data_IF_565277554889
#
_entry.id   IF_565277554889
#
_cell.length_a   1.000
_cell.length_b   1.000
_cell.length_c   1.000
_cell.angle_alpha   90.00
_cell.angle_beta   90.00
_cell.angle_gamma   90.00
#
_symmetry.space_group_name_H-M   'P 1'
#
loop_
_entity.id
_entity.type
_entity.pdbx_description
1 polymer ?
#
# COMPACT_ATOMS: atom_id res chain seq x y z
N UNK A 1 -41.71 -28.36 -1.67
CA UNK A 1 -40.55 -28.13 -2.23
C UNK A 1 -39.57 -27.97 -1.70
N UNK A 2 -38.39 -28.72 -2.56
CA UNK A 2 -37.32 -29.37 -1.48
C UNK A 2 -36.73 -27.84 -1.58
N UNK A 3 -35.77 -27.94 -0.80
CA UNK A 3 -34.73 -26.39 -0.51
C UNK A 3 -33.84 -26.90 -1.42
N UNK A 4 -33.58 -25.84 -2.53
CA UNK A 4 -32.02 -25.78 -3.24
C UNK A 4 -31.29 -26.12 -2.06
N UNK A 5 -30.86 -26.67 -1.98
CA UNK A 5 -29.56 -26.37 -1.48
C UNK A 5 -28.11 -25.70 -2.28
N UNK A 6 -27.80 -24.44 -1.67
CA UNK A 6 -26.81 -23.69 -2.73
C UNK A 6 -25.52 -24.67 -2.26
N UNK A 7 -24.92 -24.55 -2.60
CA UNK A 7 -22.95 -25.58 -2.93
C UNK A 7 -22.20 -24.89 -1.76
N UNK A 8 -22.94 -23.53 -1.19
CA UNK A 8 -22.00 -22.90 -0.27
C UNK A 8 -22.78 -23.26 1.05
N UNK A 9 -23.97 -23.91 1.25
CA UNK A 9 -24.20 -23.57 2.52
C UNK A 9 -23.38 -24.60 3.46
N UNK A 10 -23.06 -24.32 4.83
CA UNK A 10 -22.57 -25.04 5.70
C UNK A 10 -23.08 -25.66 7.09
N UNK A 11 -22.92 -26.40 7.56
CA UNK A 11 -23.78 -26.71 8.83
C UNK A 11 -23.60 -26.34 10.02
N UNK A 12 -24.71 -25.83 11.15
CA UNK A 12 -25.26 -24.54 11.94
C UNK A 12 -23.67 -25.51 13.40
N UNK A 13 -23.16 -24.59 13.89
CA UNK A 13 -22.15 -25.37 15.31
C UNK A 13 -23.22 -25.21 16.85
N UNK A 14 -22.92 -26.36 17.21
CA UNK A 14 -23.46 -26.46 17.97
C UNK A 14 -23.85 -25.37 19.21
N UNK A 15 -22.53 -24.60 19.45
CA UNK A 15 -22.27 -23.59 20.05
C UNK A 15 -23.04 -22.13 19.71
N UNK A 16 -23.11 -22.16 17.93
CA UNK A 16 -23.99 -21.19 17.37
C UNK A 16 -25.37 -21.53 17.26
N UNK A 17 -25.82 -23.07 17.56
CA UNK A 17 -27.16 -22.92 17.85
C UNK A 17 -28.27 -22.62 19.15
N UNK A 18 -26.89 -22.87 20.04
CA UNK A 18 -27.07 -22.57 21.32
C UNK A 18 -27.52 -21.20 22.03
N UNK A 19 -26.45 -20.44 20.89
CA UNK A 19 -26.29 -18.95 21.12
C UNK A 19 -27.50 -18.02 20.52
N UNK A 20 -27.67 -18.44 19.57
CA UNK A 20 -29.59 -18.78 18.52
C UNK A 20 -30.57 -18.80 19.23
N UNK A 21 -30.57 -19.50 20.17
CA UNK A 21 -31.52 -20.28 21.06
C UNK A 21 -31.84 -19.48 22.09
N UNK A 22 -30.56 -19.36 23.08
CA UNK A 22 -30.52 -18.58 24.40
C UNK A 22 -30.76 -16.91 23.47
N UNK A 23 -31.03 -16.45 22.39
CA UNK A 23 -30.72 -14.76 22.31
C UNK A 23 -29.43 -14.42 22.75
N UNK A 24 -28.45 -14.81 23.05
CA UNK A 24 -27.18 -14.03 23.82
C UNK A 24 -26.53 -13.73 22.55
N UNK A 25 -26.63 -14.29 21.50
CA UNK A 25 -26.11 -13.87 20.12
C UNK A 25 -25.32 -12.17 19.43
N UNK A 26 -24.50 -11.94 19.39
CA UNK A 26 -23.92 -10.54 19.87
C UNK A 26 -23.45 -10.51 18.26
N UNK A 27 -23.75 -9.04 18.04
CA UNK A 27 -22.65 -8.83 16.60
C UNK A 27 -21.59 -9.02 16.88
N UNK A 28 -20.70 -8.94 15.87
CA UNK A 28 -19.37 -9.56 15.83
C UNK A 28 -18.75 -10.13 16.48
N UNK A 29 -19.75 -10.90 17.10
CA UNK A 29 -19.60 -12.39 18.13
C UNK A 29 -18.61 -13.24 17.31
N UNK A 30 -17.59 -14.59 18.17
CA UNK A 30 -17.41 -15.63 17.31
C UNK A 30 -17.86 -16.78 17.01
N UNK A 31 -18.80 -16.81 17.51
CA UNK A 31 -20.07 -17.64 17.12
C UNK A 31 -20.97 -17.47 15.74
N UNK A 32 -20.98 -16.04 16.19
CA UNK A 32 -22.02 -15.35 14.65
C UNK A 32 -21.09 -15.84 13.20
N UNK A 33 -19.66 -15.43 13.35
CA UNK A 33 -18.89 -15.67 12.35
C UNK A 33 -18.63 -17.06 11.70
N UNK A 34 -19.07 -18.25 12.90
CA UNK A 34 -18.54 -19.24 12.63
C UNK A 34 -20.13 -19.80 11.73
N UNK A 35 -20.88 -19.29 11.84
CA UNK A 35 -22.33 -19.66 11.42
C UNK A 35 -22.76 -19.25 10.11
N UNK A 36 -21.79 -18.38 9.36
CA UNK A 36 -22.17 -17.16 8.37
C UNK A 36 -22.49 -18.08 7.13
N UNK A 37 -23.83 -18.50 6.08
CA UNK A 37 -23.81 -19.47 4.79
C UNK A 37 -24.49 -20.83 5.74
N UNK A 38 -25.25 -20.50 7.34
CA UNK A 38 -25.76 -22.09 7.82
C UNK A 38 -27.38 -21.87 7.51
N UNK A 39 -27.67 -20.69 6.91
CA UNK A 39 -29.13 -20.76 6.65
C UNK A 39 -30.07 -20.13 8.03
N UNK A 40 -29.63 -21.01 8.69
CA UNK A 40 -30.41 -20.94 10.60
C UNK A 40 -29.67 -19.41 10.92
N UNK A 41 -28.70 -18.64 11.05
CA UNK A 41 -28.14 -17.81 11.38
C UNK A 41 -28.37 -16.41 10.90
N UNK A 42 -28.98 -16.94 9.18
CA UNK A 42 -29.70 -16.03 8.00
C UNK A 42 -31.12 -15.37 8.79
N UNK A 43 -31.95 -16.62 8.44
CA UNK A 43 -33.22 -16.73 9.55
C UNK A 43 -33.40 -15.76 10.34
N UNK A 44 -32.04 -15.95 11.57
CA UNK A 44 -32.66 -15.86 13.01
C UNK A 44 -32.23 -14.19 12.81
N UNK A 45 -31.35 -13.70 12.03
CA UNK A 45 -30.77 -12.29 11.93
C UNK A 45 -31.92 -11.20 11.24
N UNK A 46 -32.57 -11.87 10.53
CA UNK A 46 -33.41 -11.64 9.77
C UNK A 46 -35.49 -11.55 10.62
N UNK A 47 -35.25 -12.14 11.03
CA UNK A 47 -36.48 -11.82 12.39
C UNK A 47 -36.07 -11.09 13.27
N UNK A 48 -34.57 -11.40 13.60
CA UNK A 48 -34.26 -10.39 14.73
C UNK A 48 -34.42 -8.72 13.87
N UNK A 49 -33.98 -8.37 12.97
CA UNK A 49 -34.17 -6.87 12.42
C UNK A 49 -35.70 -7.20 11.59
N UNK A 50 -36.45 -7.75 11.83
CA UNK A 50 -37.82 -7.65 11.05
C UNK A 50 -38.98 -6.91 12.71
N UNK A 51 -38.20 -7.52 13.76
CA UNK A 51 -38.10 -6.68 15.52
C UNK A 51 -37.56 -5.49 15.67
N UNK A 52 -36.62 -5.20 15.03
CA UNK A 52 -35.72 -4.40 15.59
C UNK A 52 -35.48 -3.25 14.36
N UNK A 53 -35.56 -3.45 13.80
CA UNK A 53 -35.44 -2.41 12.12
C UNK A 53 -36.33 -0.95 12.17
N UNK A 54 -37.27 -1.11 12.74
CA UNK A 54 -37.97 0.07 13.54
C UNK A 54 -37.38 1.46 14.01
N UNK A 55 -36.57 0.95 14.81
CA UNK A 55 -35.42 1.59 15.39
C UNK A 55 -34.86 3.08 14.64
N UNK A 56 -34.58 4.09 15.39
CA UNK A 56 -34.28 5.43 14.90
C UNK A 56 -32.99 5.49 14.13
N UNK A 57 -33.15 5.95 12.65
CA UNK A 57 -31.61 5.83 12.73
C UNK A 57 -30.32 6.21 13.63
N UNK A 58 -29.43 5.23 13.41
CA UNK A 58 -28.58 5.96 13.69
C UNK A 58 -27.41 6.39 13.57
N UNK A 59 -27.63 7.25 12.73
CA UNK A 59 -26.53 8.30 12.26
C UNK A 59 -25.86 9.43 13.05
N UNK A 60 -24.60 9.64 12.93
CA UNK A 60 -23.84 9.83 14.06
C UNK A 60 -22.97 10.86 12.87
N UNK A 61 -23.25 12.39 12.59
CA UNK A 61 -22.07 12.97 12.40
C UNK A 61 -20.79 12.90 12.83
N UNK A 62 -20.44 12.73 13.66
CA UNK A 62 -19.22 12.86 14.74
C UNK A 62 -18.44 11.53 13.85
N UNK A 63 -18.97 10.60 14.03
CA UNK A 63 -18.35 9.37 13.43
C UNK A 63 -17.97 9.16 11.81
N UNK A 64 -18.70 9.94 11.52
CA UNK A 64 -18.54 10.75 9.70
C UNK A 64 -17.47 11.38 9.49
N UNK A 65 -17.61 12.51 10.70
CA UNK A 65 -16.57 13.84 10.57
C UNK A 65 -15.44 12.76 10.45
N UNK A 66 -15.07 11.62 11.43
CA UNK A 66 -13.64 10.92 12.16
C UNK A 66 -13.62 10.25 11.04
N UNK A 67 -14.38 9.31 10.33
CA UNK A 67 -14.17 8.62 9.43
C UNK A 67 -13.14 9.63 7.89
N UNK A 68 -14.12 10.47 7.58
CA UNK A 68 -13.58 11.62 6.83
C UNK A 68 -12.32 11.91 6.97
N UNK A 69 -11.69 12.14 8.09
CA UNK A 69 -10.66 12.81 8.37
C UNK A 69 -9.21 11.82 8.45
N UNK A 70 -9.97 10.63 9.05
CA UNK A 70 -8.47 9.26 8.64
C UNK A 70 -8.91 9.51 7.23
N UNK A 71 -9.84 9.15 6.62
CA UNK A 71 -9.67 8.80 4.87
C UNK A 71 -9.08 9.59 4.14
N UNK A 72 -8.88 11.49 4.42
CA UNK A 72 -8.30 12.21 4.10
C UNK A 72 -6.88 11.90 4.07
N UNK A 73 -6.53 12.02 5.73
CA UNK A 73 -5.26 11.50 6.12
C UNK A 73 -4.25 10.52 4.70
N UNK A 74 -5.26 8.96 4.84
CA UNK A 74 -4.59 7.81 3.80
C UNK A 74 -4.61 8.46 2.67
N UNK A 75 -5.60 8.97 2.06
CA UNK A 75 -5.95 9.64 0.51
C UNK A 75 -4.71 10.40 0.41
N UNK A 76 -4.35 10.95 1.18
CA UNK A 76 -2.73 12.26 1.01
C UNK A 76 -1.76 11.33 0.63
N UNK A 77 -1.67 9.73 1.43
CA UNK A 77 -0.39 8.85 1.42
C UNK A 77 -1.09 7.85 0.27
N UNK A 78 -2.11 7.71 -0.01
CA UNK A 78 -2.65 6.56 -1.35
C UNK A 78 -2.09 7.55 -2.58
N UNK A 79 -2.71 8.89 -2.56
CA UNK A 79 -2.14 9.49 -3.96
C UNK A 79 -0.65 9.75 -3.97
N UNK A 80 0.73 10.02 -3.10
CA UNK A 80 1.23 9.98 -2.83
C UNK A 80 2.58 8.86 -3.28
N UNK A 81 2.04 7.90 -2.62
CA UNK A 81 2.20 6.22 -3.27
C UNK A 81 1.55 6.60 -4.69
N UNK A 82 0.54 5.94 -4.90
CA UNK A 82 0.30 5.56 -6.22
C UNK A 82 0.67 6.49 -7.38
N UNK A 83 1.55 8.18 -6.99
CA UNK A 83 2.13 8.86 -8.15
C UNK A 83 3.42 8.43 -7.84
N UNK A 84 4.23 8.05 -6.75
CA UNK A 84 5.34 8.27 -6.77
C UNK A 84 5.69 6.62 -7.44
N UNK A 85 5.23 5.75 -7.28
CA UNK A 85 5.49 4.21 -7.28
C UNK A 85 4.34 3.04 -7.99
N UNK A 86 3.24 4.00 -8.43
CA UNK A 86 2.12 3.00 -8.71
C UNK A 86 1.14 1.97 -8.24
N UNK A 87 1.37 2.41 -7.06
CA UNK A 87 0.69 1.19 -6.34
C UNK A 87 -0.16 2.20 -5.52
N UNK A 88 -1.27 1.82 -5.75
CA UNK A 88 -2.97 2.06 -4.62
C UNK A 88 -2.96 1.30 -3.32
N UNK A 89 -2.74 1.93 -2.31
CA UNK A 89 -2.81 1.07 -0.64
C UNK A 89 -4.32 1.36 -0.17
N UNK A 90 -5.04 0.14 0.37
CA UNK A 90 -5.98 0.95 1.13
C UNK A 90 -6.02 0.26 2.17
N UNK A 91 -5.48 1.15 3.36
CA UNK A 91 -5.71 0.34 4.72
C UNK A 91 -6.74 1.29 5.68
N UNK A 92 -6.82 2.79 5.11
CA UNK A 92 -8.01 3.52 6.13
C UNK A 92 -8.74 3.04 6.75
N UNK A 93 -9.39 2.27 6.18
CA UNK A 93 -11.22 1.24 6.75
C UNK A 93 -10.22 0.86 7.74
N UNK A 94 -9.00 -0.01 7.78
CA UNK A 94 -9.12 -0.72 9.50
C UNK A 94 -8.68 -0.18 10.61
N UNK A 95 -7.81 1.35 10.10
CA UNK A 95 -7.46 2.05 11.23
C UNK A 95 -8.67 2.71 11.66
N UNK A 96 -9.87 2.64 10.85
CA UNK A 96 -11.32 3.68 11.45
C UNK A 96 -12.08 2.33 12.13
N UNK A 97 -11.90 1.27 11.57
CA UNK A 97 -12.73 -0.16 12.54
C UNK A 97 -11.59 -0.35 13.76
N UNK A 98 -10.39 -0.37 13.83
CA UNK A 98 -9.87 -0.76 15.11
C UNK A 98 -10.14 0.65 15.97
N UNK A 99 -9.89 2.04 15.81
CA UNK A 99 -10.60 3.24 16.25
C UNK A 99 -11.87 2.68 16.85
N UNK A 100 -12.91 2.45 16.36
CA UNK A 100 -14.31 2.34 16.67
C UNK A 100 -14.43 1.25 17.72
N UNK A 101 -13.18 -0.17 17.44
CA UNK A 101 -13.55 -1.08 18.38
C UNK A 101 -12.99 -0.32 19.93
N UNK A 102 -11.96 -0.23 19.97
CA UNK A 102 -10.64 0.76 20.83
C UNK A 102 -11.80 1.11 21.81
N UNK A 103 -12.49 2.48 20.91
CA UNK A 103 -13.79 2.80 21.85
C UNK A 103 -15.07 3.14 22.25
N UNK A 104 -15.09 1.47 22.18
CA UNK A 104 -16.08 0.89 22.04
C UNK A 104 -17.59 1.44 21.41
N UNK A 105 -17.24 1.75 19.63
CA UNK A 105 -18.61 2.51 19.42
C UNK A 105 -19.54 1.27 18.83
N UNK A 106 -20.59 1.32 18.92
CA UNK A 106 -21.72 0.59 18.31
C UNK A 106 -21.13 0.08 17.55
N UNK A 107 -21.98 -1.13 16.62
CA UNK A 107 -21.12 -1.02 15.06
C UNK A 107 -21.79 -0.47 14.17
N UNK A 108 -23.29 -0.23 14.12
CA UNK A 108 -23.33 1.17 13.82
C UNK A 108 -22.70 2.22 13.26
N UNK A 109 -22.28 3.11 14.33
CA UNK A 109 -21.21 4.07 14.53
C UNK A 109 -20.16 3.91 13.83
N UNK A 110 -19.10 2.17 14.15
CA UNK A 110 -18.44 1.74 13.69
C UNK A 110 -18.47 1.48 12.06
N UNK A 111 -19.66 1.07 11.52
CA UNK A 111 -20.24 1.15 9.88
C UNK A 111 -19.83 2.20 9.14
N UNK A 112 -20.64 3.37 10.02
CA UNK A 112 -20.90 4.85 9.25
C UNK A 112 -19.30 5.55 9.18
N UNK A 113 -18.31 5.12 9.65
CA UNK A 113 -16.87 6.01 10.11
C UNK A 113 -16.27 4.83 9.10
N UNK A 114 -16.06 3.97 9.29
CA UNK A 114 -15.57 2.82 7.80
C UNK A 114 -15.93 3.00 6.78
N UNK A 115 -17.30 3.41 6.62
CA UNK A 115 -17.79 3.88 4.94
C UNK A 115 -17.20 5.03 4.36
N UNK A 116 -16.98 6.37 5.55
CA UNK A 116 -16.82 7.31 5.11
C UNK A 116 -15.02 7.44 4.62
N UNK A 117 -14.33 7.12 5.42
CA UNK A 117 -13.61 6.59 5.24
C UNK A 117 -12.66 5.84 3.73
N UNK A 118 -13.80 4.76 3.98
CA UNK A 118 -13.38 3.93 2.59
C UNK A 118 -13.93 5.04 1.06
N UNK A 119 -15.09 5.50 1.17
CA UNK A 119 -15.36 6.92 0.46
C UNK A 119 -14.21 7.43 -0.24
N UNK A 120 -13.69 8.25 1.20
CA UNK A 120 -13.01 9.23 1.09
C UNK A 120 -11.24 8.27 0.19
N UNK A 121 -10.89 7.88 0.74
CA UNK A 121 -9.66 6.83 0.15
C UNK A 121 -10.00 6.48 -1.52
N UNK A 122 -11.18 5.90 -1.76
CA UNK A 122 -11.61 5.77 -3.40
C UNK A 122 -11.79 6.75 -3.97
N UNK A 123 -12.57 7.84 -3.59
CA UNK A 123 -11.87 8.90 -4.82
C UNK A 123 -10.69 9.58 -5.04
N UNK A 124 -9.55 9.31 -3.99
CA UNK A 124 -7.86 9.00 -4.58
C UNK A 124 -7.64 8.11 -5.46
N UNK A 125 -8.19 6.98 -5.46
CA UNK A 125 -8.06 6.23 -5.88
C UNK A 125 -7.85 6.29 -7.51
N UNK A 126 -9.56 6.62 -7.53
CA UNK A 126 -9.69 7.22 -9.02
C UNK A 126 -8.77 8.55 -9.53
N UNK A 127 -7.95 9.30 -8.64
CA UNK A 127 -7.73 10.29 -8.94
C UNK A 127 -6.61 10.00 -9.63
N UNK A 128 -5.53 9.35 -8.64
CA UNK A 128 -4.35 8.96 -9.23
C UNK A 128 -4.33 8.29 -10.54
N UNK A 129 -5.26 7.57 -11.13
CA UNK A 129 -5.41 6.69 -12.59
C UNK A 129 -5.61 7.93 -13.63
N UNK A 130 -6.61 8.58 -12.97
CA UNK A 130 -7.07 9.53 -14.13
C UNK A 130 -6.46 10.78 -14.70
N UNK A 131 -5.48 11.67 -13.34
CA UNK A 131 -5.22 12.56 -13.22
C UNK A 131 -3.84 12.42 -14.05
N UNK A 132 -2.72 11.71 -14.09
CA UNK A 132 -1.87 11.21 -14.95
C UNK A 132 -2.09 10.77 -16.70
N UNK A 133 -3.52 10.19 -16.79
CA UNK A 133 -4.21 9.98 -18.11
C UNK A 133 -4.58 11.54 -18.60
N UNK A 134 -4.97 12.36 -17.72
CA UNK A 134 -4.93 13.93 -18.76
C UNK A 134 -3.62 14.43 -18.85
N UNK A 135 -2.57 14.42 -18.05
CA UNK A 135 -1.53 14.86 -18.78
C UNK A 135 -0.73 14.59 -19.61
N UNK A 136 -0.97 12.86 -19.64
CA UNK A 136 -0.42 12.12 -21.34
C UNK A 136 -1.18 12.77 -22.44
N UNK A 137 -2.63 12.82 -22.36
CA UNK A 137 -3.28 13.04 -23.56
C UNK A 137 -3.60 14.93 -23.70
N UNK A 138 -2.66 15.93 -22.96
CA UNK A 138 -2.51 17.48 -23.14
C UNK A 138 -1.17 17.65 -23.37
N UNK A 139 -0.11 16.49 -23.27
CA UNK A 139 1.25 17.17 -23.43
C UNK A 139 2.59 15.92 -23.97
N UNK A 140 1.84 14.81 -24.33
CA UNK A 140 2.60 13.86 -24.97
C UNK A 140 2.09 13.74 -26.44
N UNK A 141 3.23 13.27 -27.50
CA UNK A 141 3.25 13.51 -28.75
C UNK A 141 2.63 12.25 -29.23
N UNK A 142 2.98 11.17 -28.10
CA UNK A 142 2.04 9.68 -28.41
C UNK A 142 0.68 9.77 -28.21
N UNK A 143 0.22 10.75 -27.88
CA UNK A 143 -1.63 10.66 -28.18
C UNK A 143 -2.07 11.83 -28.49
N UNK A 144 -1.51 11.79 -29.59
CA UNK A 144 -1.85 12.84 -30.70
C UNK A 144 -2.58 12.29 -31.47
N UNK A 145 -4.20 13.30 -31.80
CA UNK A 145 -5.15 12.54 -32.63
C UNK A 145 -5.73 13.55 -33.71
N UNK A 146 -5.31 13.41 -35.06
CA UNK A 146 -5.85 14.08 -35.97
C UNK A 146 -4.58 15.59 -36.20
N UNK A 147 -3.34 15.33 -35.45
CA UNK A 147 -2.22 15.92 -35.01
C UNK A 147 -2.03 17.71 -34.10
N UNK A 148 -3.04 17.01 -32.75
CA UNK A 148 -3.05 17.73 -31.96
C UNK A 148 -3.34 16.99 -30.77
N UNK A 149 -2.77 17.23 -29.96
CA UNK A 149 -3.48 17.24 -27.85
C UNK A 149 -5.10 16.98 -28.12
N UNK A 150 -5.47 16.10 -27.65
CA UNK A 150 -7.26 16.12 -27.22
C UNK A 150 -7.22 16.75 -26.02
N UNK A 151 -6.27 17.53 -25.46
CA UNK A 151 -6.43 18.09 -24.40
C UNK A 151 -5.58 19.13 -24.45
N UNK A 152 -5.85 20.53 -24.93
CA UNK A 152 -5.17 21.79 -25.10
C UNK A 152 -4.75 22.71 -24.24
N UNK A 153 -6.03 22.65 -23.25
CA UNK A 153 -4.91 23.06 -21.73
C UNK A 153 -5.79 22.60 -20.57
N UNK A 154 -4.64 21.91 -19.81
CA UNK A 154 -4.67 21.63 -18.27
C UNK A 154 -4.58 22.53 -17.29
N UNK A 155 -6.08 23.34 -17.29
CA UNK A 155 -5.97 24.17 -15.54
C UNK A 155 -6.74 23.15 -14.84
N UNK A 156 -5.51 22.74 -14.02
CA UNK A 156 -5.34 21.60 -12.37
C UNK A 156 -6.88 22.49 -11.46
N UNK A 157 -7.15 23.49 -11.40
CA UNK A 157 -8.14 23.98 -10.95
C UNK A 157 -9.61 23.49 -11.31
N UNK A 158 -9.97 23.87 -12.76
CA UNK A 158 -10.84 23.04 -13.18
C UNK A 158 -10.98 21.86 -13.64
N UNK A 159 -10.43 20.95 -13.71
CA UNK A 159 -10.00 19.43 -13.23
C UNK A 159 -9.96 19.17 -12.17
N UNK A 160 -9.65 20.00 -10.93
CA UNK A 160 -9.95 19.26 -9.75
C UNK A 160 -11.93 19.58 -9.62
N UNK A 161 -12.24 20.48 -9.95
CA UNK A 161 -13.82 20.50 -10.01
C UNK A 161 -14.51 19.79 -10.56
N UNK A 162 -13.76 19.53 -11.85
CA UNK A 162 -14.84 18.07 -12.87
C UNK A 162 -14.33 16.67 -11.90
N UNK A 163 -13.45 16.83 -10.93
CA UNK A 163 -13.01 15.29 -10.46
C UNK A 163 -14.25 15.36 -9.31
N UNK A 164 -14.32 16.18 -9.08
CA UNK A 164 -15.03 16.32 -7.60
C UNK A 164 -16.55 16.02 -7.88
N UNK A 165 -16.77 16.56 -9.02
CA UNK A 165 -18.15 16.91 -9.04
C UNK A 165 -18.64 15.48 -10.04
N UNK A 166 -17.85 14.67 -10.65
CA UNK A 166 -17.80 13.32 -11.22
C UNK A 166 -17.54 12.45 -10.08
N UNK A 167 -17.06 12.21 -8.96
CA UNK A 167 -16.43 11.65 -8.09
C UNK A 167 -18.17 11.41 -7.24
N UNK A 168 -18.56 12.83 -7.31
CA UNK A 168 -20.17 12.90 -6.19
C UNK A 168 -21.13 11.79 -6.62
N UNK A 169 -21.30 12.46 -8.44
CA UNK A 169 -22.40 11.09 -9.45
C UNK A 169 -21.52 10.00 -9.36
N UNK A 170 -20.49 9.70 -9.21
CA UNK A 170 -20.16 8.35 -9.42
C UNK A 170 -20.38 7.36 -8.09
N UNK A 171 -20.15 8.12 -7.29
CA UNK A 171 -20.99 7.77 -5.59
C UNK A 171 -22.36 7.44 -5.31
N UNK A 172 -23.00 8.20 -5.59
CA UNK A 172 -24.63 8.41 -5.58
C UNK A 172 -24.83 7.05 -6.83
N UNK A 173 -24.32 7.07 -8.52
CA UNK A 173 -24.38 6.24 -9.25
C UNK A 173 -24.06 4.57 -8.19
N UNK A 174 -23.48 4.43 -7.67
CA UNK A 174 -22.80 3.39 -6.90
C UNK A 174 -23.43 2.70 -5.94
N UNK A 175 -24.01 3.70 -5.15
CA UNK A 175 -25.48 4.18 -4.01
C UNK A 175 -26.64 2.85 -4.91
N UNK A 176 -26.93 3.94 -5.95
CA UNK A 176 -28.62 3.58 -6.44
C UNK A 176 -28.33 1.70 -6.98
N UNK A 177 -26.90 1.70 -7.77
CA UNK A 177 -26.82 -0.12 -8.45
C UNK A 177 -26.39 -0.60 -7.21
N UNK A 178 -25.96 -0.47 -6.22
CA UNK A 178 -25.91 -1.32 -4.38
C UNK A 178 -27.29 -1.48 -4.59
N UNK A 179 -28.33 -0.54 -4.15
CA UNK A 179 -29.75 -0.79 -3.96
C UNK A 179 -30.60 -1.69 -5.18
N UNK A 180 -30.43 -1.55 -5.87
CA UNK A 180 -30.56 -2.78 -6.98
C UNK A 180 -30.60 -3.78 -7.29
N UNK A 181 -29.00 -3.67 -6.66
CA UNK A 181 -28.47 -5.21 -6.46
C UNK A 181 -28.65 -6.02 -5.29
N UNK A 182 -28.63 -5.46 -3.94
CA UNK A 182 -28.92 -6.05 -3.29
C UNK A 182 -29.71 -7.12 -2.36
N UNK A 183 -30.63 -6.96 -3.41
CA UNK A 183 -31.23 -8.78 -3.55
C UNK A 183 -30.55 -9.96 -4.27
N UNK A 184 -30.28 -9.56 -5.45
CA UNK A 184 -29.55 -10.80 -5.65
C UNK A 184 -27.99 -10.99 -5.28
N UNK A 185 -27.37 -10.11 -4.77
CA UNK A 185 -25.88 -10.31 -3.86
C UNK A 185 -26.20 -11.20 -2.59
N UNK A 186 -27.09 -9.96 -1.74
CA UNK A 186 -27.33 -10.43 -0.24
C UNK A 186 -28.71 -11.74 0.32
N UNK A 187 -29.54 -11.93 -0.50
CA UNK A 187 -30.91 -12.24 -0.58
C UNK A 187 -30.68 -14.37 -1.10
N UNK A 188 -30.75 -13.60 -2.82
CA UNK A 188 -30.75 -14.86 -3.52
C UNK A 188 -29.65 -15.67 -3.68
N UNK A 189 -28.44 -14.78 -3.89
CA UNK A 189 -27.30 -15.96 -3.68
C UNK A 189 -26.24 -15.19 -3.36
N UNK A 190 -26.08 -15.72 -2.02
CA UNK A 190 -25.11 -14.86 -0.96
C UNK A 190 -23.61 -15.77 -1.69
N UNK A 191 -22.68 -14.86 -2.98
CA UNK A 191 -21.59 -15.32 -3.03
C UNK A 191 -20.34 -15.32 -1.71
N UNK A 192 -19.55 -16.42 -2.33
CA UNK A 192 -18.73 -16.34 -1.17
C UNK A 192 -17.99 -14.98 -1.63
N UNK A 193 -17.93 -13.55 -0.33
CA UNK A 193 -17.41 -12.66 -0.89
C UNK A 193 -16.14 -13.20 -1.21
N UNK A 194 -15.13 -13.22 -2.13
CA UNK A 194 -13.81 -13.79 -2.22
C UNK A 194 -12.58 -12.61 -1.81
N UNK A 195 -12.66 -12.36 -0.55
CA UNK A 195 -12.33 -10.83 0.38
C UNK A 195 -12.73 -10.90 1.61
N UNK A 196 -14.15 -11.22 1.42
CA UNK A 196 -14.97 -11.19 3.48
C UNK A 196 -14.07 -12.46 3.78
N UNK A 197 -13.97 -13.69 3.13
CA UNK A 197 -13.28 -14.87 4.22
C UNK A 197 -12.23 -14.66 4.65
N UNK A 198 -11.40 -13.60 3.80
CA UNK A 198 -9.92 -13.07 4.12
C UNK A 198 -9.77 -12.34 4.96
N UNK A 199 -10.73 -11.30 5.17
CA UNK A 199 -11.05 -9.95 5.95
C UNK A 199 -12.20 -10.93 7.70
N UNK A 200 -12.50 -11.88 7.79
CA UNK A 200 -13.67 -12.72 8.55
C UNK A 200 -12.26 -13.62 9.16
N UNK A 201 -11.20 -14.40 8.34
CA UNK A 201 -9.80 -14.87 9.00
C UNK A 201 -9.01 -14.08 9.37
N UNK A 202 -8.90 -13.05 8.82
CA UNK A 202 -8.25 -11.87 10.01
C UNK A 202 -8.63 -11.73 11.36
N UNK A 203 -10.08 -11.11 10.88
CA UNK A 203 -11.17 -11.06 12.36
C UNK A 203 -10.81 -12.47 13.30
N UNK A 204 -10.71 -13.37 12.77
CA UNK A 204 -10.75 -14.54 13.49
C UNK A 204 -9.69 -15.21 14.01
N UNK A 205 -8.27 -14.73 13.43
CA UNK A 205 -7.36 -14.31 13.89
C UNK A 205 -7.09 -13.54 15.05
N UNK A 206 -7.40 -12.30 14.92
CA UNK A 206 -8.17 -11.28 15.89
C UNK A 206 -8.86 -11.81 16.95
N UNK A 207 -10.08 -12.84 16.46
CA UNK A 207 -10.44 -13.42 17.75
C UNK A 207 -10.30 -14.26 18.26
N UNK A 208 -9.11 -14.85 17.90
CA UNK A 208 -8.72 -15.87 18.47
C UNK A 208 -7.81 -15.88 19.96
N UNK A 209 -7.81 -14.18 20.18
CA UNK A 209 -7.09 -13.70 21.38
C UNK A 209 -8.42 -12.62 22.02
N UNK A 210 -9.62 -13.08 22.12
CA UNK A 210 -11.13 -12.38 21.92
C UNK A 210 -11.97 -12.47 23.34
N UNK A 211 -11.15 -12.91 24.40
CA UNK A 211 -11.71 -13.01 25.59
C UNK A 211 -11.38 -11.31 26.27
N UNK A 212 -11.82 -10.17 25.60
CA UNK A 212 -11.55 -8.93 25.63
C UNK A 212 -11.34 -8.07 24.59
N UNK A 213 -12.13 -8.10 23.55
CA UNK A 213 -12.03 -7.24 22.40
C UNK A 213 -11.48 -6.38 22.41
N UNK A 214 -12.10 -5.17 23.15
CA UNK A 214 -11.91 -3.42 23.22
C UNK A 214 -10.31 -3.39 23.73
N UNK A 215 -9.71 -4.07 24.78
CA UNK A 215 -8.75 -4.05 25.61
C UNK A 215 -7.48 -4.47 24.30
N UNK A 216 -7.98 -6.10 24.08
CA UNK A 216 -6.77 -6.03 22.37
C UNK A 216 -7.35 -5.19 21.54
N UNK A 217 -8.00 -4.36 21.02
CA UNK A 217 -8.08 -3.52 20.04
C UNK A 217 -7.09 -1.94 20.34
N UNK A 218 -7.09 -2.05 21.32
CA UNK A 218 -6.27 -1.06 22.32
C UNK A 218 -4.99 -1.36 21.70
N UNK A 219 -4.77 -2.59 22.76
CA UNK A 219 -3.17 -3.29 22.40
C UNK A 219 -2.89 -3.23 20.98
N UNK A 220 -3.90 -3.75 19.73
CA UNK A 220 -3.49 -3.95 18.67
C UNK A 220 -2.93 -2.21 18.29
N UNK A 221 -4.03 -1.01 18.64
CA UNK A 221 -3.52 0.03 18.10
C UNK A 221 -2.63 0.55 19.02
N UNK A 222 -1.79 0.38 19.55
CA UNK A 222 -0.39 0.43 20.47
C UNK A 222 0.44 0.09 19.78
N UNK A 223 0.43 -1.21 19.23
CA UNK A 223 1.45 -2.19 18.73
C UNK A 223 1.26 -1.14 17.23
N UNK A 224 0.52 -1.06 16.75
CA UNK A 224 0.75 -0.61 14.75
C UNK A 224 1.06 0.74 15.62
N UNK A 225 0.65 1.53 16.43
CA UNK A 225 1.59 3.19 17.15
C UNK A 225 3.09 2.86 16.84
N UNK A 226 3.24 1.91 18.00
CA UNK A 226 4.94 1.05 18.09
C UNK A 226 5.85 1.25 16.51
N UNK A 227 4.92 0.05 15.98
CA UNK A 227 5.38 -0.51 14.89
C UNK A 227 5.72 1.27 13.94
N UNK A 228 5.10 1.70 13.70
CA UNK A 228 4.71 3.06 12.91
C UNK A 228 5.99 4.16 13.38
N UNK A 229 6.36 4.42 14.74
CA UNK A 229 7.04 5.08 15.39
C UNK A 229 8.75 4.37 14.90
N UNK A 230 8.37 3.08 15.37
CA UNK A 230 9.55 2.52 14.96
C UNK A 230 10.34 2.59 13.43
N UNK A 231 9.66 2.03 12.50
CA UNK A 231 9.63 2.58 11.25
C UNK A 231 10.18 3.66 10.79
N UNK A 232 9.54 4.86 11.71
CA UNK A 232 9.79 5.98 11.02
C UNK A 232 11.28 6.69 11.61
N UNK A 233 11.67 6.02 12.59
CA UNK A 233 12.71 6.02 13.57
C UNK A 233 13.86 5.28 12.72
N UNK A 234 13.55 4.10 12.34
CA UNK A 234 14.35 3.29 11.67
C UNK A 234 14.76 4.34 9.17
N UNK A 235 13.59 4.44 9.49
CA UNK A 235 14.06 5.46 7.93
C UNK A 235 14.48 6.51 8.60
N UNK A 236 14.59 7.56 9.72
CA UNK A 236 14.83 8.65 9.93
C UNK A 236 16.60 8.27 9.79
N UNK A 237 16.74 6.97 10.66
CA UNK A 237 18.42 6.94 10.91
C UNK A 237 18.39 6.90 9.39
N UNK A 238 18.12 6.21 8.57
CA UNK A 238 18.35 5.49 7.45
C UNK A 238 18.85 6.44 5.71
N UNK A 239 17.76 7.36 5.86
CA UNK A 239 17.83 8.19 4.58
C UNK A 239 17.58 9.93 5.16
N UNK A 240 17.23 10.46 6.71
CA UNK A 240 17.51 11.90 6.83
C UNK A 240 18.75 12.33 6.73
N UNK A 241 18.52 13.41 5.89
CA UNK A 241 19.82 14.34 5.84
C UNK A 241 20.04 15.22 7.40
N UNK A 242 20.42 14.24 7.88
CA UNK A 242 20.94 14.92 9.18
C UNK A 242 21.76 16.68 8.99
N UNK A 243 22.95 15.97 7.77
CA UNK A 243 23.75 17.38 7.89
C UNK A 243 23.06 18.17 6.46
N UNK A 244 23.15 19.24 6.52
CA UNK A 244 21.97 19.92 5.28
C UNK A 244 23.47 20.50 4.29
N UNK A 245 24.47 20.42 5.12
CA UNK A 245 25.78 20.96 4.44
C UNK A 245 26.21 19.69 3.48
N UNK A 246 26.22 18.41 3.77
CA UNK A 246 26.60 17.84 3.15
C UNK A 246 25.58 17.02 1.95
N UNK A 247 24.40 17.13 2.43
CA UNK A 247 23.58 17.27 1.29
C UNK A 247 23.38 17.78 0.47
N UNK A 248 24.07 19.55 0.50
CA UNK A 248 23.97 20.43 -0.36
C UNK A 248 24.92 20.27 -1.23
N UNK A 249 25.87 19.44 -1.18
CA UNK A 249 27.34 19.30 -1.42
C UNK A 249 27.13 17.72 -2.32
N UNK A 250 25.94 17.57 -2.51
CA UNK A 250 25.40 15.69 -3.20
C UNK A 250 25.94 15.20 -2.32
N UNK A 251 26.49 14.96 -1.45
CA UNK A 251 26.61 13.55 -0.13
C UNK A 251 26.22 13.19 0.47
N UNK A 252 25.80 12.54 0.71
CA UNK A 252 25.14 11.16 1.38
C UNK A 252 25.07 11.70 3.32
N UNK A 253 23.86 11.77 3.51
CA UNK A 253 24.03 12.77 5.18
C UNK A 253 22.89 12.40 6.16
N UNK A 254 22.53 10.58 5.18
CA UNK A 254 22.09 9.87 6.73
C UNK A 254 23.24 9.55 7.76
N UNK A 255 22.52 9.05 9.07
CA UNK A 255 23.33 8.86 10.22
C UNK A 255 24.11 7.42 9.88
N UNK A 256 23.10 6.47 8.87
CA UNK A 256 23.94 5.27 8.53
C UNK A 256 25.07 5.34 7.13
N UNK A 257 24.53 6.34 7.01
CA UNK A 257 25.94 6.88 5.66
C UNK A 257 26.99 7.20 6.36
N UNK A 258 26.89 7.80 7.25
CA UNK A 258 27.84 8.66 8.04
C UNK A 258 28.39 7.87 8.96
N UNK A 259 27.85 6.98 9.49
CA UNK A 259 28.66 5.54 9.89
C UNK A 259 29.61 4.74 9.14
N UNK A 260 28.85 4.51 8.03
CA UNK A 260 29.44 3.40 6.51
C UNK A 260 31.01 4.22 6.54
N UNK A 261 30.45 5.16 6.01
CA UNK A 261 32.00 6.48 5.45
C UNK A 261 33.10 6.30 6.79
N UNK A 262 32.69 6.54 8.23
CA UNK A 262 33.57 6.45 9.85
C UNK A 262 34.22 4.75 9.83
N UNK A 263 33.21 3.75 10.03
CA UNK A 263 33.70 2.48 9.27
C UNK A 263 34.29 2.06 8.41
N UNK A 264 35.38 1.90 8.94
CA UNK A 264 36.45 1.14 7.62
C UNK A 264 36.81 -0.41 8.42
N UNK A 265 36.71 -1.23 7.50
CA UNK A 265 36.95 -3.09 7.71
C UNK A 265 37.61 -3.15 6.84
N UNK A 266 38.83 -3.77 6.93
CA UNK A 266 40.05 -4.47 6.34
C UNK A 266 40.98 -3.67 5.10
N UNK A 267 40.52 -2.34 5.28
CA UNK A 267 41.01 -1.17 4.75
C UNK A 267 40.28 -0.82 3.80
N UNK A 268 39.05 -1.25 3.57
CA UNK A 268 37.80 -0.54 2.90
C UNK A 268 36.30 0.02 4.11
N UNK A 269 36.12 1.11 3.46
CA UNK A 269 35.09 1.46 4.16
C UNK A 269 34.00 1.25 4.48
N UNK A 270 32.85 1.17 4.89
CA UNK A 270 32.22 0.42 4.93
C UNK A 270 31.00 1.31 4.00
N UNK A 271 31.01 2.02 3.52
CA UNK A 271 30.77 2.96 2.67
C UNK A 271 31.00 2.53 0.92
N UNK A 272 32.06 1.65 1.00
CA UNK A 272 32.07 0.83 -0.31
C UNK A 272 31.00 -0.55 -1.14
N UNK A 273 29.93 -0.58 0.07
CA UNK A 273 29.20 -1.94 0.10
C UNK A 273 27.82 -0.91 0.58
N UNK A 274 27.40 0.04 0.74
CA UNK A 274 26.31 0.69 1.33
C UNK A 274 26.87 2.22 0.99
N UNK A 275 25.45 2.79 0.05
CA UNK A 275 25.42 4.16 0.24
C UNK A 275 23.96 4.73 -0.12
N UNK A 276 22.74 5.34 0.40
CA UNK A 276 21.59 5.98 0.47
C UNK A 276 20.77 4.48 0.36
N UNK A 277 20.54 4.40 1.71
CA UNK A 277 19.69 2.92 2.23
C UNK A 277 19.66 1.55 1.21
N UNK A 278 20.76 1.56 0.22
CA UNK A 278 20.96 0.21 -0.74
C UNK A 278 22.48 -0.56 -0.49
N UNK A 279 22.22 -1.51 0.01
CA UNK A 279 23.14 -2.61 -0.16
C UNK A 279 23.33 -2.99 -1.84
N UNK A 280 25.18 -2.38 -2.12
CA UNK A 280 25.45 -2.71 -3.52
C UNK A 280 26.54 -3.28 -3.48
N UNK A 281 27.49 -3.86 -5.28
CA UNK A 281 28.61 -4.23 -5.03
C UNK A 281 29.67 -3.43 -4.40
N UNK A 282 30.52 -3.73 -3.86
CA UNK A 282 32.10 -2.72 -3.61
C UNK A 282 32.38 -2.04 -4.95
N UNK A 283 31.97 -0.73 -4.47
CA UNK A 283 31.95 0.32 -5.82
C UNK A 283 33.46 1.20 -5.09
N UNK A 284 34.21 0.83 -4.28
CA UNK A 284 35.19 2.12 -3.90
C UNK A 284 34.12 3.35 -3.05
N UNK A 285 35.38 4.14 -2.86
CA UNK A 285 35.22 5.34 -2.38
C UNK A 285 35.63 6.35 -3.01
N UNK A 286 35.31 7.63 -2.53
CA UNK A 286 35.48 8.72 -3.29
C UNK A 286 35.47 10.05 -1.97
N UNK A 287 36.76 11.08 -2.42
CA UNK A 287 36.79 12.16 -1.01
C UNK A 287 35.88 13.49 -2.57
N UNK A 288 34.84 13.85 -1.68
CA UNK A 288 33.93 15.03 -2.39
C UNK A 288 34.31 16.40 -2.15
N UNK A 289 35.02 17.07 -2.83
CA UNK A 289 35.73 18.43 -2.64
C UNK A 289 34.03 19.05 -2.69
N UNK A 290 33.20 19.42 -1.22
CA UNK A 290 31.80 20.79 -1.89
C UNK A 290 32.10 22.43 -1.81
N UNK A 291 31.17 22.76 -1.69
CA UNK A 291 31.52 24.42 -1.03
C UNK A 291 31.36 24.53 0.03
N UNK A 292 30.79 23.76 0.63
CA UNK A 292 30.52 23.63 2.44
C UNK A 292 31.90 22.50 3.13
N UNK A 293 32.45 22.26 2.58
CA UNK A 293 33.88 21.37 2.90
C UNK A 293 34.28 20.01 2.34
N UNK A 294 35.02 19.36 2.79
CA UNK A 294 35.59 18.09 2.18
C UNK A 294 34.98 16.55 2.72
N UNK A 295 34.70 16.04 2.32
CA UNK A 295 34.09 15.02 2.56
C UNK A 295 34.57 13.52 2.01
N UNK A 296 35.50 13.16 2.97
CA UNK A 296 36.17 11.72 2.53
C UNK A 296 35.23 10.40 2.70
N UNK A 297 35.70 9.06 2.32
CA UNK A 297 34.91 8.12 2.78
C UNK A 297 33.42 7.83 1.72
N UNK A 298 33.35 8.80 1.33
CA UNK A 298 32.07 8.89 0.16
C UNK A 298 31.98 7.49 -0.62
N UNK A 299 30.76 6.87 -0.70
CA UNK A 299 30.62 5.82 -1.78
C UNK A 299 30.99 6.11 -3.06
N UNK A 300 31.16 5.52 -4.06
CA UNK A 300 30.40 6.00 -5.33
C UNK A 300 29.32 5.31 -5.75
N UNK A 301 28.50 4.86 -5.14
CA UNK A 301 27.33 4.24 -5.22
C UNK A 301 26.76 3.09 -5.74
N UNK A 302 26.24 2.64 -7.07
CA UNK A 302 25.73 1.62 -7.52
C UNK A 302 26.60 1.54 -8.54
N UNK A 303 27.15 0.58 -8.45
CA UNK A 303 28.20 0.18 -10.04
C UNK A 303 27.62 -0.10 -11.20
N UNK A 304 27.65 1.15 -11.90
CA UNK A 304 26.89 1.74 -13.22
C UNK A 304 27.93 0.12 -14.20
N UNK A 305 27.78 0.17 -15.95
CA UNK A 305 28.11 -0.39 -16.85
C UNK A 305 29.77 -0.11 -17.05
N UNK A 306 30.81 -1.04 -17.11
CA UNK A 306 32.00 -0.65 -17.08
C UNK A 306 32.50 -1.12 -18.38
N UNK A 307 32.99 -0.62 -19.69
CA UNK A 307 33.20 -1.09 -21.34
C UNK A 307 34.40 -1.78 -20.93
N UNK A 308 35.84 -1.60 -20.07
CA UNK A 308 36.70 -1.84 -19.87
C UNK A 308 36.86 -3.33 -19.02
N UNK A 309 35.72 -3.14 -17.64
CA UNK A 309 35.61 -4.40 -16.93
C UNK A 309 33.76 -4.99 -17.08
N UNK A 310 33.83 -6.27 -17.52
CA UNK A 310 32.70 -6.88 -17.80
C UNK A 310 32.43 -7.45 -16.29
N UNK A 311 31.25 -6.82 -15.29
CA UNK A 311 30.29 -7.50 -14.53
C UNK A 311 29.25 -8.04 -14.47
N UNK A 312 28.81 -8.78 -14.31
CA UNK A 312 27.50 -9.40 -14.76
C UNK A 312 26.59 -8.88 -13.69
N UNK A 313 27.15 -8.28 -12.42
CA UNK A 313 26.32 -8.01 -11.45
C UNK A 313 26.15 -6.43 -11.90
N UNK A 314 26.63 -5.55 -12.06
CA UNK A 314 26.35 -4.00 -12.64
C UNK A 314 24.40 -3.89 -12.53
N UNK A 315 24.50 -2.81 -12.09
CA UNK A 315 23.29 -2.15 -11.49
C UNK A 315 22.34 -3.49 -10.81
N UNK A 316 23.31 -4.19 -10.02
CA UNK A 316 22.34 -4.67 -8.94
C UNK A 316 22.89 -4.67 -7.80
N UNK A 317 21.90 -3.97 -6.82
CA UNK A 317 21.30 -3.55 -5.47
C UNK A 317 20.47 -3.95 -4.92
N UNK A 318 20.67 -4.05 -3.64
CA UNK A 318 18.89 -4.35 -2.18
C UNK A 318 19.24 -3.18 -1.58
N UNK A 319 17.57 -2.28 -1.73
CA UNK A 319 17.22 -1.34 -1.37
C UNK A 319 16.71 -2.31 0.02
N UNK A 320 16.75 -1.14 0.88
CA UNK A 320 16.95 -1.32 2.72
C UNK A 320 15.36 -0.19 2.78
N UNK A 321 14.12 -0.87 2.43
CA UNK A 321 13.38 -0.17 2.63
C UNK A 321 11.97 -0.60 3.85
N UNK A 322 11.79 -0.23 5.13
CA UNK A 322 10.70 -0.85 5.69
C UNK A 322 9.61 0.27 5.71
N UNK A 323 8.25 0.15 5.18
CA UNK A 323 7.25 0.62 6.30
C UNK A 323 6.05 -0.09 6.80
N UNK A 324 5.51 0.41 7.70
CA UNK A 324 4.37 -0.45 8.35
C UNK A 324 3.62 -1.25 7.38
N UNK A 325 3.52 -0.92 6.44
CA UNK A 325 3.11 -1.49 5.50
C UNK A 325 3.63 -2.80 5.00
N UNK A 326 4.60 -2.75 4.40
CA UNK A 326 5.45 -3.82 4.09
C UNK A 326 5.90 -4.81 5.24
N UNK A 327 5.87 -4.68 6.23
CA UNK A 327 6.01 -5.25 7.53
C UNK A 327 4.65 -5.92 7.57
N UNK A 328 3.66 -5.58 7.64
CA UNK A 328 2.34 -5.78 8.02
C UNK A 328 1.77 -7.07 6.89
N UNK A 329 2.24 -6.47 5.42
CA UNK A 329 2.24 -7.95 4.82
C UNK A 329 2.86 -8.76 5.19
N UNK A 330 4.35 -8.97 5.12
CA UNK A 330 5.11 -9.44 5.68
C UNK A 330 4.79 -10.86 6.98
N UNK A 331 4.28 -10.04 7.69
CA UNK A 331 3.56 -10.33 8.98
C UNK A 331 2.23 -12.05 8.78
N UNK A 332 1.06 -10.90 7.58
CA UNK A 332 0.02 -11.73 6.93
C UNK A 332 1.09 -12.99 5.83
N UNK A 333 1.20 -12.44 5.17
CA UNK A 333 1.81 -14.05 4.52
C UNK A 333 2.33 -14.89 4.88
N UNK A 334 3.02 -14.34 6.45
CA UNK A 334 4.21 -15.93 6.92
C UNK A 334 5.26 -15.97 6.20
N UNK A 335 6.35 -16.31 7.07
CA UNK A 335 7.66 -16.37 6.36
C UNK A 335 7.85 -17.76 4.99
N UNK A 336 6.84 -18.46 4.70
CA UNK A 336 6.99 -19.40 3.72
C UNK A 336 6.07 -18.90 2.31
N UNK A 337 5.26 -17.80 2.46
CA UNK A 337 4.81 -17.39 1.64
C UNK A 337 5.42 -15.93 0.99
N UNK A 338 6.06 -15.51 2.34
CA UNK A 338 6.94 -14.24 1.69
C UNK A 338 8.43 -14.09 1.07
N UNK A 339 8.75 -15.84 1.78
CA UNK A 339 10.10 -15.91 0.47
C UNK A 339 9.70 -16.80 -0.94
N UNK A 340 8.22 -17.13 -1.30
CA UNK A 340 8.13 -17.57 -2.37
C UNK A 340 7.81 -16.60 -3.50
N UNK A 341 7.45 -15.12 -2.91
CA UNK A 341 6.84 -14.38 -3.06
C UNK A 341 8.17 -13.56 -3.99
N UNK A 342 9.16 -13.48 -2.67
CA UNK A 342 10.75 -13.10 -3.00
C UNK A 342 11.55 -13.73 -4.27
N UNK A 343 11.57 -15.47 -4.52
CA UNK A 343 11.70 -15.81 -5.73
C UNK A 343 12.35 -15.12 -6.86
N UNK A 344 11.23 -14.67 -7.31
CA UNK A 344 10.62 -13.62 -8.25
C UNK A 344 12.18 -12.76 -8.32
N UNK A 345 12.27 -11.98 -7.26
CA UNK A 345 13.39 -11.41 -7.01
C UNK A 345 15.05 -11.63 -7.14
N UNK A 346 14.96 -12.90 -6.75
CA UNK A 346 16.11 -13.82 -6.73
C UNK A 346 16.69 -14.05 -8.48
N UNK A 347 15.34 -14.38 -9.15
CA UNK A 347 15.60 -14.81 -10.39
C UNK A 347 15.90 -13.67 -11.83
N UNK A 348 15.04 -12.27 -10.73
CA UNK A 348 15.97 -10.74 -11.20
C UNK A 348 17.51 -11.04 -11.42
N UNK A 349 17.71 -10.72 -9.65
CA UNK A 349 18.95 -10.45 -9.30
C UNK A 349 20.39 -11.14 -10.16
N UNK A 350 19.88 -12.73 -9.90
CA UNK A 350 21.12 -13.60 -10.36
C UNK A 350 21.03 -13.63 -11.80
N UNK A 351 19.82 -13.64 -12.76
CA UNK A 351 19.82 -13.92 -14.09
C UNK A 351 19.01 -13.55 -14.93
N UNK A 352 18.07 -12.26 -14.73
CA UNK A 352 17.82 -11.26 -15.46
C UNK A 352 18.75 -10.30 -15.70
N UNK A 353 18.92 -9.47 -14.68
CA UNK A 353 20.20 -8.35 -14.81
C UNK A 353 21.48 -8.81 -15.14
N UNK A 354 22.08 -10.11 -14.77
CA UNK A 354 23.04 -10.37 -15.57
C UNK A 354 23.22 -10.67 -16.88
N UNK A 355 22.08 -11.16 -17.33
CA UNK A 355 21.74 -11.26 -18.92
C UNK A 355 21.39 -10.31 -19.10
N UNK A 356 20.67 -9.32 -19.39
CA UNK A 356 20.29 -8.00 -19.69
C UNK A 356 22.10 -7.22 -19.79
N UNK A 357 22.31 -7.04 -18.79
CA UNK A 357 23.86 -6.53 -18.76
C UNK A 357 24.71 -7.11 -19.87
N UNK A 358 24.88 -8.80 -19.90
CA UNK A 358 26.06 -9.58 -20.79
C UNK A 358 25.34 -9.58 -22.18
N UNK A 359 23.94 -9.36 -22.75
CA UNK A 359 23.42 -9.11 -23.89
C UNK A 359 23.30 -7.60 -24.36
N UNK A 360 23.64 -6.63 -23.63
CA UNK A 360 23.78 -4.72 -23.57
C UNK A 360 22.42 -4.71 -24.12
N UNK A 361 21.46 -4.68 -23.37
CA UNK A 361 20.14 -4.78 -24.00
C UNK A 361 20.01 -3.33 -24.05
N UNK A 362 18.79 -3.18 -24.88
CA UNK A 362 18.01 -1.59 -25.22
C UNK A 362 17.32 -1.36 -23.87
N UNK A 363 17.24 -0.23 -23.26
CA UNK A 363 16.51 0.37 -22.25
C UNK A 363 15.82 2.11 -23.20
N UNK A 364 14.70 1.84 -22.46
CA UNK A 364 13.81 3.82 -22.57
C UNK A 364 14.69 4.77 -21.72
N UNK A 365 15.08 5.60 -22.55
CA UNK A 365 15.19 6.66 -21.50
C UNK A 365 14.41 7.73 -21.59
N UNK A 366 13.19 8.15 -20.86
CA UNK A 366 11.98 8.52 -20.91
C UNK A 366 12.37 10.09 -20.98
N UNK A 367 13.32 10.82 -20.96
CA UNK A 367 13.81 12.39 -21.02
C UNK A 367 14.17 12.10 -22.58
N UNK A 368 14.87 11.25 -23.00
CA UNK A 368 15.61 11.51 -24.46
C UNK A 368 14.45 10.93 -25.43
N UNK A 369 13.52 9.98 -24.96
CA UNK A 369 12.10 9.74 -25.95
C UNK A 369 12.95 8.54 -27.18
N UNK A 370 14.15 8.14 -26.51
CA UNK A 370 14.51 6.87 -27.01
C UNK A 370 15.40 5.90 -26.48
N UNK A 371 15.47 4.79 -27.37
CA UNK A 371 16.20 3.15 -26.73
C UNK A 371 17.76 3.24 -26.98
N UNK A 372 18.68 3.27 -25.40
CA UNK A 372 19.81 3.34 -25.85
C UNK A 372 20.33 1.96 -25.23
N UNK A 373 21.67 1.69 -25.56
CA UNK A 373 21.80 0.35 -24.66
C UNK A 373 22.68 0.88 -23.33
N UNK A 374 22.95 -0.09 -22.52
CA UNK A 374 23.47 -0.35 -21.47
C UNK A 374 24.49 0.06 -21.40
N UNK A 375 25.36 0.01 -22.52
CA UNK A 375 27.07 0.51 -22.62
C UNK A 375 26.87 2.07 -22.91
N UNK A 376 25.71 2.44 -23.63
CA UNK A 376 25.59 3.82 -23.65
C UNK A 376 25.85 4.69 -22.49
N UNK A 377 24.82 3.81 -21.48
CA UNK A 377 24.90 5.02 -19.61
C UNK A 377 26.10 4.45 -19.27
N UNK A 378 26.70 3.70 -19.40
CA UNK A 378 28.20 3.72 -18.71
C UNK A 378 29.25 4.52 -19.58
N UNK A 379 29.23 4.79 -20.53
CA UNK A 379 30.46 5.77 -20.89
C UNK A 379 30.13 6.55 -21.31
N UNK A 380 31.11 7.63 -20.80
CA UNK A 380 31.22 9.48 -20.15
C UNK A 380 30.91 10.22 -21.23
N UNK A 381 31.20 9.59 -23.01
CA UNK A 381 31.38 10.03 -24.22
C UNK A 381 30.05 10.43 -25.04
N UNK A 382 28.84 9.11 -24.17
CA UNK A 382 27.84 9.41 -25.12
C UNK A 382 26.77 9.62 -24.44
N UNK A 383 25.56 10.01 -24.88
CA UNK A 383 24.30 10.38 -24.31
C UNK A 383 23.04 9.63 -24.45
N UNK A 384 22.49 9.24 -23.32
CA UNK A 384 22.65 9.73 -22.19
C UNK A 384 23.87 9.00 -21.50
N UNK A 385 24.04 9.50 -20.62
CA UNK A 385 25.86 9.05 -19.76
C UNK A 385 24.92 9.33 -18.00
N UNK A 386 24.96 8.19 -17.04
CA UNK A 386 24.54 8.20 -15.75
C UNK A 386 25.74 7.75 -14.92
N UNK A 387 26.66 8.49 -14.13
CA UNK A 387 27.58 8.20 -13.65
C UNK A 387 27.22 7.22 -12.26
#
# INVERSE_FOLDING_TARGET
MSVKRSAYRQPVTAEGLKAIEDGTLTWLDQEMYKNLNTGVLEQYLEEKNLEEAFEVSHWSLGKVLIGILIGAVFSGVTAYIGLKIGLAVSAAWYIAYLLGMALRWSPSEVNIATSATTGATHASTGFIFTFPAIFLLAYSPNYEVGGGHLISSVDTFQLAFIGIIASMFAGFLGVMYFIIFRRVWLVEDPLPMPGFEATLVLLDIACDVSSGAADQAKESLKTVGKSTVATMLFMFIIDYPLSWKRHLDGVSASLFDVIAQKLTFAGTALSSIFSHHAIHQPAGIKTVEGEHGTWEGVSNGITHYDADKFNPFEYTYLGIEMSPTLFAIGWFMRLRVAILVNLGTLVAWFYLVPLAVGLDVPVYDANLGAYFKLSDFGNPETVPYTP
#
